data_IF_713739978202
#
_entry.id   IF_713739978202
#
_cell.length_a   1.000
_cell.length_b   1.000
_cell.length_c   1.000
_cell.angle_alpha   90.00
_cell.angle_beta   90.00
_cell.angle_gamma   90.00
#
_symmetry.space_group_name_H-M   'P 1'
#
loop_
_entity.id
_entity.type
_entity.pdbx_description
1 polymer ?
#
# COMPACT_ATOMS: atom_id res chain seq x y z
N UNK A 1 -19.10 7.10 -3.50
CA UNK A 1 -18.78 6.22 -2.61
C UNK A 1 -17.93 5.59 -2.32
N UNK A 2 -17.06 6.04 -1.53
CA UNK A 2 -15.22 5.29 -1.18
C UNK A 2 -15.87 4.03 -0.50
N UNK A 3 -14.43 2.93 -1.10
CA UNK A 3 -14.66 1.89 -1.18
C UNK A 3 -12.79 1.33 -1.15
N UNK A 4 -13.00 0.07 -1.16
CA UNK A 4 -11.65 -1.20 -0.85
C UNK A 4 -12.00 -2.15 -1.15
N UNK A 5 -11.14 -2.79 -2.22
CA UNK A 5 -11.15 -3.63 -2.55
C UNK A 5 -9.91 -4.20 -2.60
N UNK A 6 -9.64 -6.17 -3.07
CA UNK A 6 -8.60 -6.85 -3.55
C UNK A 6 -7.94 -6.23 -4.66
N UNK A 7 -7.22 -6.30 -5.08
CA UNK A 7 -6.38 -5.61 -6.53
C UNK A 7 -6.53 -6.71 -7.32
N UNK A 8 -6.63 -6.81 -8.94
CA UNK A 8 -6.45 -8.14 -9.39
C UNK A 8 -5.34 -7.63 -10.99
N UNK A 9 -5.70 -8.82 -11.57
CA UNK A 9 -4.36 -8.18 -12.76
C UNK A 9 -4.84 -6.69 -13.89
N UNK A 10 -6.27 -6.43 -13.82
CA UNK A 10 -7.11 -5.80 -14.68
C UNK A 10 -6.63 -4.23 -14.06
N UNK A 11 -6.43 -4.21 -12.51
CA UNK A 11 -5.79 -2.92 -12.00
C UNK A 11 -4.45 -2.32 -12.32
N UNK A 12 -3.58 -3.01 -12.72
CA UNK A 12 -2.19 -3.31 -13.01
C UNK A 12 -1.85 -1.79 -14.06
N UNK A 13 -2.42 -1.13 -14.36
CA UNK A 13 -2.57 0.17 -15.38
C UNK A 13 -2.55 1.22 -14.34
N UNK A 14 -3.46 1.53 -13.53
CA UNK A 14 -3.77 2.25 -12.29
C UNK A 14 -3.03 2.38 -11.19
N UNK A 15 -2.73 1.45 -10.72
CA UNK A 15 -1.69 1.02 -9.87
C UNK A 15 -0.67 1.46 -10.11
N UNK A 16 0.18 0.93 -11.26
CA UNK A 16 1.66 2.10 -11.65
C UNK A 16 1.77 3.21 -11.72
N UNK A 17 0.42 3.79 -12.05
CA UNK A 17 0.40 5.17 -12.03
C UNK A 17 0.65 6.00 -10.38
N UNK A 18 -0.45 5.13 -9.65
CA UNK A 18 -0.58 5.60 -8.66
C UNK A 18 0.72 5.18 -7.86
N UNK A 19 1.62 3.96 -8.07
CA UNK A 19 2.88 4.38 -7.42
C UNK A 19 4.31 5.15 -8.35
N UNK A 20 3.83 5.73 -9.06
CA UNK A 20 4.96 6.26 -9.51
C UNK A 20 4.45 8.13 -9.09
N UNK A 21 3.13 8.19 -9.08
CA UNK A 21 2.68 9.54 -8.54
C UNK A 21 3.08 9.27 -7.15
N UNK A 22 3.05 8.45 -6.70
CA UNK A 22 3.52 8.44 -4.67
C UNK A 22 5.07 8.59 -4.75
N UNK A 23 5.94 8.51 -5.44
CA UNK A 23 7.27 8.54 -5.29
C UNK A 23 7.66 9.82 -6.18
N UNK A 24 6.89 10.53 -6.68
CA UNK A 24 6.90 11.65 -7.32
C UNK A 24 6.39 12.99 -6.15
N UNK A 25 5.45 12.27 -5.28
CA UNK A 25 4.98 13.55 -4.77
C UNK A 25 5.58 13.63 -3.34
N UNK A 26 6.44 12.45 -2.76
CA UNK A 26 6.74 12.06 -1.82
C UNK A 26 8.26 12.63 -2.14
N UNK A 27 8.73 12.87 -2.85
CA UNK A 27 10.75 12.70 -3.12
C UNK A 27 11.05 14.13 -2.35
N UNK A 28 9.91 15.02 -2.99
CA UNK A 28 10.63 16.35 -2.52
C UNK A 28 9.99 16.80 -0.77
N UNK A 29 9.79 15.49 -0.52
CA UNK A 29 9.31 16.19 1.26
C UNK A 29 10.52 15.69 2.01
N UNK A 30 10.54 15.85 2.73
CA UNK A 30 12.09 15.45 4.30
C UNK A 30 12.12 14.31 4.41
N UNK A 31 12.50 13.20 4.01
CA UNK A 31 13.21 12.13 3.52
C UNK A 31 12.52 11.08 2.40
N UNK A 32 11.82 12.28 1.61
CA UNK A 32 11.24 11.34 0.27
C UNK A 32 12.71 11.19 -0.86
N UNK A 33 13.70 11.77 -0.79
CA UNK A 33 14.44 11.48 -1.90
C UNK A 33 15.29 9.88 -1.19
N UNK A 34 15.59 9.85 -0.09
CA UNK A 34 16.01 8.81 0.78
C UNK A 34 15.42 7.30 0.27
N UNK A 35 13.72 7.50 0.72
CA UNK A 35 12.70 6.67 0.50
C UNK A 35 12.89 6.36 -0.93
N UNK A 36 12.63 6.59 -2.16
CA UNK A 36 12.34 7.29 -3.18
C UNK A 36 13.40 5.76 -3.71
N UNK A 37 15.06 6.78 -3.13
CA UNK A 37 16.37 5.44 -3.73
C UNK A 37 16.66 4.62 -3.17
N UNK A 38 15.79 3.99 -2.02
CA UNK A 38 16.06 2.83 -1.22
C UNK A 38 14.94 2.19 -0.94
N UNK A 39 13.70 2.46 -0.56
CA UNK A 39 12.53 1.51 -0.16
C UNK A 39 11.13 1.61 -0.93
N UNK A 40 11.30 2.46 -2.31
CA UNK A 40 10.10 2.78 -3.07
C UNK A 40 10.15 1.55 -4.12
N UNK A 41 9.38 1.04 -4.45
CA UNK A 41 9.84 0.45 -5.87
C UNK A 41 10.46 0.57 -6.95
N UNK A 42 11.46 -0.80 -7.22
CA UNK A 42 12.17 -0.27 -8.28
C UNK A 42 10.82 -0.42 -9.55
N UNK A 43 11.53 0.48 -10.83
CA UNK A 43 11.12 0.18 -12.00
C UNK A 43 12.02 -0.95 -12.58
N UNK A 44 10.45 -1.69 -13.53
CA UNK A 44 9.47 -1.02 -13.63
C UNK A 44 8.52 -1.57 -12.81
N UNK A 45 8.02 -0.84 -12.35
CA UNK A 45 6.82 -0.72 -11.35
C UNK A 45 5.84 -1.53 -11.76
N UNK A 46 5.16 -1.81 -12.90
CA UNK A 46 4.79 -2.89 -13.04
C UNK A 46 4.83 -4.47 -12.52
N UNK A 47 5.87 -4.15 -12.94
CA UNK A 47 6.12 -5.94 -12.88
C UNK A 47 6.39 -6.07 -11.16
N UNK A 48 6.66 -5.46 -10.85
CA UNK A 48 6.77 -5.43 -9.40
C UNK A 48 5.62 -5.52 -8.73
N UNK A 49 4.31 -4.67 -9.03
CA UNK A 49 2.85 -4.90 -8.50
C UNK A 49 2.37 -6.04 -9.29
N UNK A 50 2.91 -7.03 -10.22
CA UNK A 50 1.89 -7.68 -10.83
C UNK A 50 2.62 -9.02 -10.23
N UNK A 51 3.68 -9.01 -9.58
CA UNK A 51 3.83 -10.23 -8.84
C UNK A 51 3.93 -9.85 -7.16
N UNK A 52 3.66 -8.84 -6.87
CA UNK A 52 2.66 -8.57 -5.19
C UNK A 52 1.37 -8.66 -5.36
N UNK A 53 0.93 -8.74 -6.43
CA UNK A 53 -0.53 -9.43 -7.07
C UNK A 53 -0.76 -10.83 -6.54
N UNK A 54 0.43 -11.61 -7.31
CA UNK A 54 -0.22 -13.05 -7.21
C UNK A 54 0.89 -13.48 -6.40
N UNK A 55 1.83 -13.10 -5.09
CA UNK A 55 2.38 -13.68 -4.00
C UNK A 55 1.23 -13.90 -3.14
N UNK A 56 1.16 -15.06 -2.63
CA UNK A 56 0.57 -15.46 -1.63
C UNK A 56 1.06 -14.53 0.14
N UNK A 57 2.24 -14.33 0.05
CA UNK A 57 2.38 -13.70 1.28
C UNK A 57 2.46 -11.92 1.00
N UNK A 58 1.82 -11.55 0.19
CA UNK A 58 0.88 -10.09 -0.29
C UNK A 58 -0.15 -10.02 -0.17
N UNK A 59 -0.67 -8.72 -0.22
CA UNK A 59 -1.94 -8.54 -0.42
C UNK A 59 -2.03 -7.02 -1.15
N UNK A 60 -2.43 -6.96 -1.92
CA UNK A 60 -2.72 -5.32 -2.82
C UNK A 60 -3.88 -5.26 -3.00
N UNK A 61 -4.38 -3.66 -2.70
CA UNK A 61 -5.64 -3.47 -2.55
C UNK A 61 -5.76 -2.54 -3.39
N UNK A 62 -6.89 -1.96 -3.26
CA UNK A 62 -7.04 -0.77 -4.37
C UNK A 62 -8.54 -0.53 -3.83
N UNK A 63 -7.84 1.74 -3.42
CA UNK A 63 -9.31 2.27 -2.56
C UNK A 63 -9.72 2.91 -4.07
N UNK A 64 -10.99 3.26 -4.02
CA UNK A 64 -12.04 3.82 -5.04
C UNK A 64 -13.32 4.87 -4.25
N UNK A 65 -13.59 5.56 -5.38
CA UNK A 65 -14.51 6.51 -5.14
C UNK A 65 -15.31 6.27 -6.40
N UNK A 66 -16.69 6.27 -6.39
CA UNK A 66 -17.73 5.19 -7.39
C UNK A 66 -16.89 4.85 -8.28
N UNK A 67 -16.30 3.27 -7.75
CA UNK A 67 -15.96 2.71 -8.94
C UNK A 67 -14.15 3.34 -9.50
N UNK A 68 -14.10 4.09 -9.51
CA UNK A 68 -12.56 4.38 -10.16
C UNK A 68 -11.32 4.92 -8.96
N UNK A 69 -10.47 4.06 -9.32
CA UNK A 69 -9.17 3.68 -8.51
C UNK A 69 -8.46 4.98 -8.12
N UNK A 70 -8.42 5.68 -7.23
CA UNK A 70 -7.61 6.56 -6.46
C UNK A 70 -6.76 6.68 -5.26
N UNK A 71 -6.72 5.52 -5.23
CA UNK A 71 -5.85 4.79 -3.89
C UNK A 71 -5.14 3.67 -4.11
N UNK A 72 -4.12 2.77 -3.38
CA UNK A 72 -3.72 1.57 -3.52
C UNK A 72 -2.97 1.40 -1.60
N UNK A 73 -2.78 0.11 -1.33
CA UNK A 73 -2.08 -0.47 -0.50
C UNK A 73 -1.74 -1.89 -0.59
N UNK A 74 -0.56 -2.17 0.14
CA UNK A 74 0.32 -2.76 -0.07
C UNK A 74 0.56 -3.56 1.39
N UNK A 75 0.26 -4.78 2.05
CA UNK A 75 1.10 -5.39 2.90
C UNK A 75 1.51 -6.47 2.63
N UNK A 76 2.27 -6.84 3.91
CA UNK A 76 3.07 -8.64 3.55
C UNK A 76 2.91 -8.82 5.06
N UNK A 77 3.87 -9.97 4.90
CA UNK A 77 4.14 -10.21 6.66
C UNK A 77 6.09 -11.25 6.16
N UNK A 78 6.33 -10.86 7.34
CA UNK A 78 7.55 -11.57 7.55
C UNK A 78 7.07 -12.71 9.19
N UNK A 79 8.11 -13.66 8.57
CA UNK A 79 8.27 -14.49 9.81
C UNK A 79 9.45 -14.64 10.23
N UNK A 80 9.16 -14.11 11.39
CA UNK A 80 10.29 -14.06 12.58
C UNK A 80 10.95 -15.47 13.01
N UNK A 81 11.90 -15.37 13.86
CA UNK A 81 12.89 -16.26 14.56
C UNK A 81 11.97 -17.27 15.42
N UNK A 82 11.16 -16.89 15.69
CA UNK A 82 10.57 -17.70 17.17
C UNK A 82 9.27 -18.40 16.33
N UNK A 83 9.23 -18.23 14.50
CA UNK A 83 8.09 -19.10 13.64
C UNK A 83 7.01 -18.14 13.89
N UNK A 84 6.78 -16.93 15.01
CA UNK A 84 5.73 -16.08 14.35
C UNK A 84 5.92 -15.38 13.38
N UNK A 85 4.67 -14.61 13.15
CA UNK A 85 4.54 -13.69 11.89
C UNK A 85 4.13 -11.88 12.29
N UNK A 86 5.09 -11.25 11.71
CA UNK A 86 5.07 -10.17 11.58
C UNK A 86 4.05 -9.19 10.61
N UNK A 87 2.78 -8.98 10.37
CA UNK A 87 2.53 -8.00 8.96
C UNK A 87 3.13 -6.73 9.40
N UNK A 88 3.12 -6.25 7.79
CA UNK A 88 3.78 -5.08 7.58
C UNK A 88 3.16 -4.58 6.31
N UNK A 89 2.50 -2.91 6.85
CA UNK A 89 1.61 -2.37 5.49
C UNK A 89 2.96 -1.36 5.31
N UNK A 90 3.33 -1.64 3.87
CA UNK A 90 4.86 -1.21 3.42
C UNK A 90 4.06 0.07 2.82
N UNK A 91 3.16 -0.06 1.91
CA UNK A 91 2.37 0.87 1.18
C UNK A 91 0.92 1.15 1.30
N UNK A 92 0.69 2.79 1.13
CA UNK A 92 -0.36 2.84 1.66
C UNK A 92 -0.73 4.56 1.32
N UNK A 93 -1.31 4.54 -0.32
CA UNK A 93 -1.37 6.07 -0.78
C UNK A 93 -3.04 6.13 -1.33
N UNK A 94 -3.31 7.29 -1.36
CA UNK A 94 -4.62 8.27 -1.56
C UNK A 94 -3.97 9.44 -2.62
N UNK A 95 -4.79 9.31 -3.90
CA UNK A 95 -4.58 10.67 -4.62
C UNK A 95 -4.72 11.69 -3.59
N UNK A 96 -4.43 13.16 -3.52
CA UNK A 96 -4.58 14.38 -3.05
C UNK A 96 -6.15 14.60 -3.13
N UNK A 97 -6.73 14.91 -4.04
CA UNK A 97 -7.93 15.24 -4.44
C UNK A 97 -8.72 14.02 -3.56
N UNK A 98 -8.52 13.01 -3.30
CA UNK A 98 -9.67 12.05 -3.02
C UNK A 98 -9.14 11.80 -1.27
N UNK A 99 -8.25 12.51 -0.31
CA UNK A 99 -7.99 12.13 0.88
C UNK A 99 -9.02 12.69 1.93
N UNK A 100 -9.22 11.92 3.04
CA UNK A 100 -9.98 12.72 4.33
C UNK A 100 -11.09 12.25 3.69
N UNK A 101 -11.75 11.77 2.56
CA UNK A 101 -12.81 10.81 2.76
C UNK A 101 -13.42 9.35 2.87
N UNK A 102 -12.19 8.40 3.98
CA UNK A 102 -12.63 7.64 4.41
C UNK A 102 -12.10 6.46 3.34
N UNK A 103 -11.32 6.84 2.11
CA UNK A 103 -10.26 5.82 1.41
C UNK A 103 -9.33 5.03 1.96
N UNK A 104 -8.57 5.84 2.46
CA UNK A 104 -7.19 5.24 3.37
C UNK A 104 -7.73 4.37 4.33
N UNK A 105 -8.34 4.23 5.35
CA UNK A 105 -9.42 3.61 5.99
C UNK A 105 -10.26 2.12 5.61
N UNK A 106 -10.87 2.55 4.43
CA UNK A 106 -11.48 1.25 4.02
C UNK A 106 -9.81 0.33 3.13
N UNK A 107 -9.06 0.85 2.91
CA UNK A 107 -8.10 0.22 2.63
C UNK A 107 -7.06 -0.32 4.05
N UNK A 108 -6.69 0.61 4.97
CA UNK A 108 -6.50 0.00 6.30
C UNK A 108 -7.05 -1.33 6.54
N UNK A 109 -8.17 -1.02 7.24
CA UNK A 109 -9.48 -2.12 6.96
C UNK A 109 -8.90 -3.50 6.62
N UNK A 110 -9.19 -3.25 5.02
CA UNK A 110 -8.56 -4.98 4.51
C UNK A 110 -7.54 -5.27 4.52
N UNK A 111 -6.33 -4.33 4.93
CA UNK A 111 -4.70 -4.68 5.07
C UNK A 111 -4.62 -5.35 6.36
N UNK A 112 -5.06 -4.56 7.25
CA UNK A 112 -4.85 -5.23 8.73
C UNK A 112 -5.98 -6.84 8.73
N UNK A 113 -7.27 -7.02 8.35
CA UNK A 113 -7.73 -8.37 8.64
C UNK A 113 -7.36 -9.72 7.67
N UNK A 114 -6.43 -8.97 6.68
CA UNK A 114 -5.71 -9.96 5.87
C UNK A 114 -4.49 -10.15 6.83
N UNK A 115 -3.93 -9.76 7.42
CA UNK A 115 -2.97 -10.01 8.43
C UNK A 115 -3.34 -10.45 9.91
N UNK A 116 -4.78 -10.29 9.81
CA UNK A 116 -4.86 -11.19 10.95
C UNK A 116 -5.23 -12.60 11.09
N UNK A 117 -5.65 -13.15 9.19
CA UNK A 117 -6.07 -13.89 8.96
C UNK A 117 -4.99 -14.73 8.56
N UNK A 118 -3.87 -14.15 8.29
CA UNK A 118 -2.70 -15.29 8.07
C UNK A 118 -1.98 -15.63 9.52
N UNK A 119 -2.26 -14.56 10.90
CA UNK A 119 -1.74 -14.86 11.70
C UNK A 119 -1.23 -14.52 12.32
N UNK A 120 -0.75 -13.10 11.65
CA UNK A 120 0.15 -12.05 13.01
C UNK A 120 -0.02 -11.74 14.07
N UNK A 121 0.32 -11.92 14.40
CA UNK A 121 0.28 -11.13 16.22
C UNK A 121 0.52 -9.62 16.36
N UNK A 122 0.80 -8.95 15.22
CA UNK A 122 0.36 -7.60 15.16
C UNK A 122 1.36 -7.26 13.77
N UNK A 123 0.73 -6.23 13.67
CA UNK A 123 1.19 -5.15 12.49
C UNK A 123 1.30 -3.87 12.07
N UNK A 124 2.63 -3.85 11.69
CA UNK A 124 3.50 -2.67 11.85
C UNK A 124 3.48 -1.98 10.55
N UNK A 125 3.10 -0.71 10.63
CA UNK A 125 2.30 0.53 9.44
C UNK A 125 3.70 1.62 9.42
N UNK A 126 4.51 1.39 7.92
CA UNK A 126 5.58 2.32 7.62
C UNK A 126 4.94 3.70 6.99
N UNK A 127 5.42 4.06 8.28
CA UNK A 127 5.15 5.69 7.97
C UNK A 127 6.02 6.12 6.53
N UNK A 128 5.48 6.23 5.55
CA UNK A 128 6.06 7.57 4.30
C UNK A 128 6.14 8.57 4.76
N UNK A 129 7.61 9.19 4.19
CA UNK A 129 8.22 10.90 4.42
C UNK A 129 6.92 11.41 4.19
N UNK A 130 7.05 12.58 5.26
CA UNK A 130 5.89 13.22 5.08
C UNK A 130 4.55 13.29 4.93
N UNK A 131 4.11 11.97 5.03
CA UNK A 131 2.38 11.95 4.67
C UNK A 131 2.47 11.10 5.97
N UNK A 132 1.85 12.31 7.39
CA UNK A 132 1.21 12.17 8.49
C UNK A 132 -0.06 12.02 8.22
N UNK A 133 -1.24 11.73 7.57
CA UNK A 133 -2.03 11.19 7.60
C UNK A 133 -2.26 9.52 7.70
N UNK A 134 -1.35 8.92 7.41
CA UNK A 134 -1.39 7.45 7.66
C UNK A 134 -0.67 6.98 8.49
N UNK A 135 -0.76 7.79 10.05
CA UNK A 135 -0.18 7.15 11.35
C UNK A 135 -1.12 7.57 12.18
N UNK A 136 -2.78 8.04 11.37
CA UNK A 136 -3.62 8.08 12.52
C UNK A 136 -4.95 7.15 11.62
#
# INVERSE_FOLDING_TARGET
MEAARVANATDLDPLAALARAAIEELRPLRGGDVWARTASHAEPVDEVLRSAIADHDHLVVVGTVDDAVVGYGIARFNELRDGSRLGVVGDLYVEPDFRGVGVGEAMMGLLVDWCEDQGCFGVDSVALPGNRETKN
#
